data_IF_113717826384
#
_entry.id   IF_113717826384
#
_cell.length_a   1.000
_cell.length_b   1.000
_cell.length_c   1.000
_cell.angle_alpha   90.00
_cell.angle_beta   90.00
_cell.angle_gamma   90.00
#
_symmetry.space_group_name_H-M   'P 1'
#
loop_
_entity.id
_entity.type
_entity.pdbx_description
1 polymer ?
#
# COMPACT_ATOMS: atom_id res chain seq x y z
N UNK A 1 2.82 38.09 1.66
CA UNK A 1 1.62 36.87 2.00
C UNK A 1 2.09 35.63 1.22
N UNK A 2 2.51 34.64 2.09
CA UNK A 2 3.25 33.35 1.49
C UNK A 2 1.91 32.94 0.17
N UNK A 3 2.48 32.50 -0.44
CA UNK A 3 2.16 32.28 -1.96
C UNK A 3 1.70 30.42 -2.12
N UNK A 4 0.13 30.32 -2.97
CA UNK A 4 0.23 29.28 -3.17
C UNK A 4 1.10 28.58 -3.97
N UNK A 5 1.17 27.10 -3.92
CA UNK A 5 2.19 26.46 -4.32
C UNK A 5 1.06 25.20 -4.90
N UNK A 6 1.74 24.41 -5.81
CA UNK A 6 1.16 23.48 -6.58
C UNK A 6 1.95 22.14 -7.30
N UNK A 7 1.91 21.40 -6.43
CA UNK A 7 3.16 20.46 -6.99
C UNK A 7 2.41 19.34 -7.51
N UNK A 8 2.68 18.89 -8.72
CA UNK A 8 2.18 17.66 -9.66
C UNK A 8 3.08 16.32 -9.54
N UNK A 9 3.45 15.39 -9.15
CA UNK A 9 3.52 13.80 -9.62
C UNK A 9 2.96 13.41 -10.48
N UNK A 10 3.87 12.61 -11.07
CA UNK A 10 2.91 11.88 -12.24
C UNK A 10 3.39 10.36 -12.02
N UNK A 11 2.66 9.84 -12.85
CA UNK A 11 2.72 7.96 -13.58
C UNK A 11 3.85 8.07 -14.26
N UNK A 12 4.31 7.17 -14.74
CA UNK A 12 5.51 6.67 -16.13
C UNK A 12 4.53 7.01 -17.25
N UNK A 13 3.00 7.12 -17.28
CA UNK A 13 2.20 7.16 -18.40
C UNK A 13 1.62 8.41 -18.35
N UNK A 14 2.87 9.81 -17.45
CA UNK A 14 2.78 11.03 -17.42
C UNK A 14 1.03 11.34 -16.94
N UNK A 15 0.68 10.47 -16.65
CA UNK A 15 -0.60 10.83 -16.05
C UNK A 15 -0.49 11.44 -14.10
N UNK A 16 -1.03 12.17 -14.05
CA UNK A 16 -1.17 13.15 -12.74
C UNK A 16 -1.22 11.42 -11.51
N UNK A 17 -0.48 11.61 -10.62
CA UNK A 17 -0.29 10.70 -9.45
C UNK A 17 -0.94 11.33 -8.74
N UNK A 18 -0.28 12.59 -8.21
CA UNK A 18 -0.87 13.20 -7.20
C UNK A 18 -0.65 14.88 -7.34
N UNK A 19 -1.61 15.48 -6.64
CA UNK A 19 -1.62 16.85 -6.64
C UNK A 19 -1.25 17.78 -5.40
N UNK A 20 -0.51 18.44 -4.91
CA UNK A 20 -0.23 18.99 -3.37
C UNK A 20 -0.31 20.06 -3.31
N UNK A 21 -0.57 20.53 -2.84
CA UNK A 21 -1.51 22.09 -2.49
C UNK A 21 -0.61 22.71 -1.04
N UNK A 22 -0.10 24.04 -1.63
CA UNK A 22 1.08 24.22 -0.21
C UNK A 22 1.33 25.83 -0.27
N UNK A 23 0.78 26.26 1.45
CA UNK A 23 1.54 27.79 1.60
C UNK A 23 2.38 27.39 2.32
N UNK A 24 2.99 28.55 2.51
CA UNK A 24 4.57 28.97 3.25
C UNK A 24 5.28 27.50 3.58
N UNK A 25 5.33 26.48 2.37
CA UNK A 25 5.67 25.02 2.68
C UNK A 25 5.03 23.75 4.00
N UNK A 26 3.84 24.41 3.93
CA UNK A 26 2.86 23.55 4.99
C UNK A 26 1.65 23.48 3.92
N UNK A 27 0.71 22.32 4.02
CA UNK A 27 -0.11 21.39 2.68
C UNK A 27 -1.44 22.42 3.70
N UNK A 28 -1.88 23.59 2.45
CA UNK A 28 -3.25 23.73 2.76
C UNK A 28 -4.08 23.73 1.09
N UNK A 29 -5.20 23.46 1.68
CA UNK A 29 -6.45 23.27 0.54
C UNK A 29 -6.82 21.72 0.24
N UNK A 30 -6.98 21.56 -0.72
CA UNK A 30 -7.26 19.67 -1.12
C UNK A 30 -6.18 19.60 -2.17
N UNK A 31 -5.44 18.27 -1.32
CA UNK A 31 -4.29 17.10 -2.14
C UNK A 31 -4.83 16.47 -2.15
N UNK A 32 -4.89 15.69 -3.85
CA UNK A 32 -5.45 14.64 -4.35
C UNK A 32 -4.43 13.83 -5.25
N UNK A 33 -4.91 12.26 -4.92
CA UNK A 33 -4.48 11.34 -5.60
C UNK A 33 -5.33 10.65 -6.41
N UNK A 34 -4.84 10.33 -7.98
CA UNK A 34 -5.56 9.41 -8.57
C UNK A 34 -4.66 7.92 -8.30
N UNK A 35 -5.69 6.78 -9.22
CA UNK A 35 -5.59 5.87 -9.68
C UNK A 35 -4.65 5.97 -11.00
N UNK A 36 -3.72 4.81 -11.06
CA UNK A 36 -3.33 4.77 -12.29
C UNK A 36 -4.11 4.51 -13.46
N UNK A 37 -5.87 4.43 -13.41
CA UNK A 37 -6.44 4.45 -14.64
C UNK A 37 -6.79 6.23 -14.64
N UNK A 38 -6.19 7.05 -13.80
CA UNK A 38 -6.61 8.22 -14.04
C UNK A 38 -8.09 8.90 -13.42
N UNK A 39 -8.42 7.54 -12.54
CA UNK A 39 -9.77 7.70 -12.00
C UNK A 39 -9.13 8.75 -9.88
N UNK A 40 -9.78 9.48 -9.33
CA UNK A 40 -9.66 9.55 -8.25
C UNK A 40 -9.71 9.35 -7.63
N UNK A 41 -8.68 9.08 -6.43
CA UNK A 41 -8.38 7.80 -5.44
C UNK A 41 -8.34 8.51 -4.02
N UNK A 42 -8.45 9.62 -3.65
CA UNK A 42 -7.93 10.16 -2.31
C UNK A 42 -8.21 11.97 -2.43
N UNK A 43 -9.01 12.19 -1.80
CA UNK A 43 -8.66 13.91 -1.53
C UNK A 43 -9.15 14.30 -0.21
N UNK A 44 -7.84 14.69 0.23
CA UNK A 44 -7.87 15.35 1.73
C UNK A 44 -7.27 16.59 1.79
N UNK A 45 -8.30 17.28 2.31
CA UNK A 45 -8.56 18.82 2.84
C UNK A 45 -7.47 18.74 4.28
N UNK A 46 -7.03 19.91 3.95
CA UNK A 46 -5.64 20.48 4.57
C UNK A 46 -6.06 22.10 4.92
N UNK A 47 -5.51 22.37 6.40
CA UNK A 47 -5.48 23.76 6.67
C UNK A 47 -4.02 23.81 7.47
N UNK A 48 -3.07 24.66 7.10
CA UNK A 48 -1.80 25.32 7.61
C UNK A 48 -1.50 23.33 8.41
N UNK A 49 -1.38 22.63 7.91
CA UNK A 49 -0.45 21.55 7.69
C UNK A 49 -1.31 20.28 8.62
N UNK A 50 -2.90 20.81 8.72
CA UNK A 50 -3.48 19.62 9.25
C UNK A 50 -4.85 19.29 8.55
N UNK A 51 -4.89 17.64 8.35
CA UNK A 51 -6.42 17.61 7.92
C UNK A 51 -7.45 18.54 8.95
N UNK A 52 -8.13 18.77 8.05
CA UNK A 52 -9.41 19.81 8.27
C UNK A 52 -10.47 19.83 7.02
N UNK A 53 -11.48 19.55 7.66
CA UNK A 53 -12.84 19.02 6.17
C UNK A 53 -13.25 17.90 5.90
N UNK A 54 -14.03 17.99 5.22
CA UNK A 54 -14.06 16.21 4.57
C UNK A 54 -13.33 15.95 3.44
N UNK A 55 -12.97 14.60 4.62
CA UNK A 55 -11.74 13.52 3.15
C UNK A 55 -12.59 12.71 2.94
N UNK A 56 -12.44 11.84 1.36
CA UNK A 56 -12.92 11.13 0.68
C UNK A 56 -12.00 10.21 -0.02
N UNK A 57 -12.28 9.24 0.12
CA UNK A 57 -12.19 7.61 -0.90
C UNK A 57 -12.53 7.58 -1.43
N UNK A 58 -12.03 6.50 -3.30
CA UNK A 58 -12.15 5.86 -4.51
C UNK A 58 -11.26 4.62 -4.51
N UNK A 59 -12.33 3.97 -4.97
CA UNK A 59 -11.76 2.92 -5.58
C UNK A 59 -11.43 3.24 -6.72
N UNK A 60 -11.23 2.05 -7.44
CA UNK A 60 -10.31 2.35 -8.86
C UNK A 60 -11.15 2.61 -9.77
N UNK A 61 -12.58 2.37 -9.70
CA UNK A 61 -13.81 1.73 -10.39
C UNK A 61 -14.55 3.62 -10.33
N UNK A 62 -14.13 4.09 -9.41
CA UNK A 62 -14.24 5.60 -9.43
C UNK A 62 -15.76 5.47 -7.97
N UNK A 63 -15.75 3.67 -7.49
CA UNK A 63 -16.78 4.45 -6.48
C UNK A 63 -16.49 4.83 -4.96
N UNK A 64 -17.18 5.61 -4.55
CA UNK A 64 -16.86 6.16 -3.35
C UNK A 64 -16.79 4.70 -2.31
N UNK A 65 -15.27 4.73 -1.84
CA UNK A 65 -15.25 4.00 -0.53
C UNK A 65 -15.30 4.43 0.95
N UNK A 66 -15.22 5.70 0.91
CA UNK A 66 -15.55 6.46 2.38
C UNK A 66 -15.44 7.85 2.48
N UNK A 67 -15.64 8.33 3.95
CA UNK A 67 -15.64 10.02 4.10
C UNK A 67 -15.07 9.83 5.69
N UNK A 68 -14.22 10.55 5.71
CA UNK A 68 -13.88 11.08 7.27
C UNK A 68 -14.05 12.60 7.74
N UNK A 69 -14.41 13.16 8.63
CA UNK A 69 -14.21 14.22 8.98
C UNK A 69 -13.12 14.93 9.94
N UNK A 70 -12.10 16.26 9.46
CA UNK A 70 -10.90 16.14 10.63
C UNK A 70 -11.49 17.86 11.05
N UNK A 71 -10.87 18.07 11.94
CA UNK A 71 -11.37 19.97 12.70
C UNK A 71 -9.87 20.01 13.22
N UNK A 72 -9.07 20.73 12.11
CA UNK A 72 -7.71 21.06 12.72
C UNK A 72 -6.82 19.39 13.38
N UNK A 73 -6.87 18.44 12.34
CA UNK A 73 -5.99 17.70 13.12
C UNK A 73 -6.69 16.45 14.14
N UNK A 74 -8.07 17.23 14.33
CA UNK A 74 -8.95 16.16 15.44
C UNK A 74 -9.54 15.54 14.91
N UNK A 75 -10.10 14.27 14.84
CA UNK A 75 -11.04 13.75 14.61
C UNK A 75 -10.77 12.07 14.13
N UNK A 76 -11.51 11.17 13.84
CA UNK A 76 -10.78 9.73 13.55
C UNK A 76 -10.82 9.84 11.76
N UNK A 77 -9.67 9.40 11.41
CA UNK A 77 -9.46 9.18 9.91
C UNK A 77 -9.49 7.43 9.57
N UNK A 78 -10.39 7.53 8.47
CA UNK A 78 -10.75 6.20 8.34
C UNK A 78 -9.80 5.50 6.66
N UNK A 79 -9.25 4.21 6.59
CA UNK A 79 -8.88 4.00 5.03
C UNK A 79 -9.80 2.72 5.25
N UNK A 80 -9.71 2.61 3.70
CA UNK A 80 -10.47 1.16 3.32
C UNK A 80 -10.12 0.54 2.24
N UNK A 81 -10.39 -1.14 1.86
CA UNK A 81 -9.70 -1.58 1.01
C UNK A 81 -10.50 -1.59 -0.47
N UNK A 82 -10.20 -1.62 -1.14
CA UNK A 82 -11.04 -1.63 -2.48
C UNK A 82 -12.20 -2.38 -2.52
N UNK A 83 -12.13 -3.47 -1.80
CA UNK A 83 -13.52 -4.40 -1.67
C UNK A 83 -14.43 -2.94 -0.46
N UNK A 84 -14.47 -2.37 0.02
CA UNK A 84 -15.31 -1.45 0.38
C UNK A 84 -14.97 -1.82 1.98
N UNK A 85 -14.59 -2.59 2.56
CA UNK A 85 -14.73 -2.81 3.91
C UNK A 85 -13.26 -1.95 4.41
N UNK A 86 -13.39 -1.70 6.16
CA UNK A 86 -12.71 -0.41 6.59
C UNK A 86 -11.06 -1.33 6.55
N UNK A 87 -9.90 -0.70 6.70
CA UNK A 87 -8.70 -1.61 6.57
C UNK A 87 -7.88 -0.47 7.81
N UNK A 88 -8.10 0.61 8.14
CA UNK A 88 -7.25 1.17 9.21
C UNK A 88 -8.53 2.64 9.52
N UNK A 89 -8.41 2.66 10.89
CA UNK A 89 -8.94 3.99 11.73
C UNK A 89 -8.00 4.13 12.76
N UNK A 90 -7.76 5.86 12.68
CA UNK A 90 -6.92 6.35 13.42
C UNK A 90 -7.37 7.60 14.21
N UNK A 91 -7.56 7.50 15.44
CA UNK A 91 -7.80 8.98 16.26
C UNK A 91 -6.79 9.59 16.35
N UNK A 92 -7.49 11.01 16.32
CA UNK A 92 -6.14 12.52 16.17
C UNK A 92 -6.66 13.23 17.09
N UNK A 93 -5.38 13.54 17.99
CA UNK A 93 -6.15 15.03 18.34
C UNK A 93 -4.71 16.17 18.26
N UNK A 94 -5.33 17.30 17.51
CA UNK A 94 -4.60 17.90 17.28
C UNK A 94 -3.24 17.67 16.01
N UNK A 95 -3.47 16.68 15.41
CA UNK A 95 -2.27 16.15 14.30
C UNK A 95 -1.96 15.37 14.99
N UNK A 96 -1.80 14.81 16.07
CA UNK A 96 -1.12 13.71 16.73
C UNK A 96 -1.67 12.37 17.22
N UNK A 97 -1.20 11.66 17.06
CA UNK A 97 -1.85 10.41 17.24
C UNK A 97 -2.78 9.90 19.05
N UNK A 98 -4.00 10.17 18.91
CA UNK A 98 -4.28 10.09 20.47
C UNK A 98 -5.87 9.15 20.38
N UNK A 99 -5.62 8.35 21.34
CA UNK A 99 -6.67 7.33 21.61
C UNK A 99 -6.68 6.36 20.89
N UNK A 100 -7.56 5.60 20.46
CA UNK A 100 -7.56 4.17 19.47
C UNK A 100 -7.31 4.40 18.16
N UNK A 101 -6.27 3.27 18.09
CA UNK A 101 -5.95 3.15 16.07
C UNK A 101 -6.21 1.62 16.26
N UNK A 102 -7.06 1.17 15.08
CA UNK A 102 -7.15 -0.21 14.85
C UNK A 102 -6.75 -0.28 12.97
N UNK A 103 -6.27 -1.81 13.10
CA UNK A 103 -5.97 -1.65 11.51
C UNK A 103 -6.83 -3.53 11.70
N UNK A 104 -7.13 -3.69 10.14
CA UNK A 104 -8.30 -4.83 9.83
C UNK A 104 -7.59 -5.92 8.80
N UNK A 105 -7.97 -6.89 8.51
CA UNK A 105 -7.29 -7.35 7.42
C UNK A 105 -8.91 -7.39 6.24
N UNK A 106 -8.55 -7.36 4.73
CA UNK A 106 -9.34 -7.37 4.15
C UNK A 106 -10.69 -7.73 4.33
N UNK A 107 -10.34 -9.21 4.57
CA UNK A 107 -11.96 -9.78 5.17
C UNK A 107 -12.41 -9.53 6.47
N UNK A 108 -12.07 -8.62 6.92
CA UNK A 108 -12.90 -7.89 8.33
C UNK A 108 -11.97 -8.28 9.59
N UNK A 109 -10.78 -9.17 9.73
CA UNK A 109 -10.80 -9.83 10.63
C UNK A 109 -9.66 -8.55 11.75
N UNK A 110 -9.98 -7.98 12.60
CA UNK A 110 -9.07 -7.16 13.66
C UNK A 110 -7.52 -7.88 13.50
N UNK A 111 -6.89 -7.26 13.26
CA UNK A 111 -5.52 -7.61 13.47
C UNK A 111 -4.58 -6.14 14.40
N UNK A 112 -4.83 -5.27 14.69
CA UNK A 112 -4.26 -4.76 15.31
C UNK A 112 -5.20 -3.31 16.54
N UNK A 113 -4.73 -3.80 17.86
CA UNK A 113 -5.69 -2.40 18.38
C UNK A 113 -4.49 -1.85 19.08
N UNK A 114 -4.46 -0.71 19.26
CA UNK A 114 -3.49 0.07 20.31
C UNK A 114 -3.66 1.48 20.77
N UNK A 115 -3.46 1.74 21.66
CA UNK A 115 -4.29 3.39 22.05
C UNK A 115 -2.82 4.34 22.40
N UNK A 116 -2.58 5.52 21.94
CA UNK A 116 -2.11 6.37 22.28
C UNK A 116 -2.56 7.95 22.45
N UNK A 117 -1.30 8.36 23.70
CA UNK A 117 -1.44 9.67 24.01
C UNK A 117 -0.04 10.78 23.55
N UNK A 118 -0.55 11.71 22.46
CA UNK A 118 0.55 12.32 21.97
C UNK A 118 1.40 11.90 21.48
N UNK A 119 1.24 10.67 20.47
CA UNK A 119 1.82 9.94 19.55
C UNK A 119 2.59 8.85 20.29
N UNK A 120 2.50 8.43 21.65
CA UNK A 120 3.21 7.46 22.41
C UNK A 120 2.48 6.31 22.33
N UNK A 121 2.69 5.18 22.29
CA UNK A 121 1.58 4.29 22.58
C UNK A 121 1.40 4.00 24.19
N UNK A 122 0.46 3.71 24.39
CA UNK A 122 0.64 3.44 26.15
C UNK A 122 -1.07 2.23 25.90
N UNK A 123 -0.75 1.73 27.07
CA UNK A 123 -2.07 0.47 27.33
C UNK A 123 -3.53 1.12 27.47
N UNK A 124 -4.42 0.07 26.98
CA UNK A 124 -5.75 0.52 26.57
C UNK A 124 -6.20 1.04 28.22
N UNK A 125 -6.00 0.39 29.47
CA UNK A 125 -6.43 0.87 30.71
C UNK A 125 -5.44 2.05 31.37
N UNK A 126 -4.07 2.18 30.84
CA UNK A 126 -3.62 4.36 31.22
C UNK A 126 -4.29 5.07 29.94
N UNK A 127 -4.59 4.51 29.28
CA UNK A 127 -5.67 5.32 28.54
C UNK A 127 -6.74 5.93 29.05
N UNK A 128 -7.75 4.97 29.26
CA UNK A 128 -9.13 5.22 30.04
C UNK A 128 -8.69 5.70 31.64
N UNK A 129 -7.49 5.34 31.75
CA UNK A 129 -7.77 6.34 33.20
C UNK A 129 -7.19 7.49 33.14
N UNK A 130 -6.47 8.08 32.35
CA UNK A 130 -6.22 9.38 31.63
C UNK A 130 -7.10 10.06 30.81
N UNK A 131 -8.28 9.99 30.14
CA UNK A 131 -8.86 10.15 29.51
C UNK A 131 -10.09 10.71 30.14
N UNK A 132 -10.51 9.78 31.41
CA UNK A 132 -11.28 10.29 31.94
C UNK A 132 -11.20 11.84 32.83
N UNK A 133 -10.04 12.32 32.80
CA UNK A 133 -9.25 13.74 33.26
C UNK A 133 -9.55 14.65 32.12
N UNK A 134 -9.42 13.79 31.02
CA UNK A 134 -9.47 14.44 29.75
C UNK A 134 -10.69 14.90 29.27
N UNK A 135 -12.05 15.81 29.53
CA UNK A 135 -13.27 15.60 28.59
C UNK A 135 -12.98 15.74 26.61
N UNK A 136 -12.10 16.21 26.48
CA UNK A 136 -11.63 16.82 25.23
C UNK A 136 -10.83 15.62 24.78
N UNK A 137 -10.41 15.06 25.03
CA UNK A 137 -9.84 13.54 24.30
C UNK A 137 -10.72 12.72 23.91
N UNK A 138 -9.98 11.78 22.52
CA UNK A 138 -11.04 10.74 22.29
C UNK A 138 -11.84 9.50 23.12
N UNK A 139 -12.98 9.38 23.66
CA UNK A 139 -13.50 9.01 24.61
C UNK A 139 -13.95 7.74 24.15
N UNK A 140 -13.18 6.41 25.05
CA UNK A 140 -13.78 5.32 24.83
C UNK A 140 -13.75 4.28 25.83
N UNK A 141 -14.55 4.97 26.73
CA UNK A 141 -14.64 4.38 27.96
C UNK A 141 -16.41 3.50 27.30
N UNK A 142 -16.89 2.72 28.36
CA UNK A 142 -17.93 1.95 28.03
C UNK A 142 -17.63 0.60 26.63
N UNK A 143 -16.50 1.55 25.11
CA UNK A 143 -16.35 0.45 24.15
C UNK A 143 -15.46 -0.91 24.44
N UNK A 144 -16.27 -1.67 23.70
CA UNK A 144 -15.51 -3.63 24.03
C UNK A 144 -14.28 -2.68 23.52
N UNK A 145 -13.14 -3.79 23.98
CA UNK A 145 -11.51 -4.17 23.73
C UNK A 145 -12.48 -5.05 22.26
N UNK A 146 -11.33 -4.09 21.23
CA UNK A 146 -11.20 -5.27 20.25
C UNK A 146 -10.86 -6.80 19.97
N UNK A 147 -11.25 -7.78 19.53
CA UNK A 147 -11.01 -8.58 19.49
C UNK A 147 -9.36 -9.37 19.02
N UNK A 148 -8.20 -8.72 18.97
CA UNK A 148 -7.00 -8.64 18.23
C UNK A 148 -6.56 -10.16 18.21
N UNK A 149 -6.13 -10.81 16.96
CA UNK A 149 -5.66 -11.93 16.12
C UNK A 149 -4.43 -11.51 16.94
N UNK A 150 -3.47 -12.09 17.68
CA UNK A 150 -2.01 -12.23 17.88
C UNK A 150 -1.24 -12.50 16.63
N UNK A 151 -0.31 -11.23 15.89
CA UNK A 151 0.41 -12.19 14.57
C UNK A 151 0.90 -13.65 14.90
N UNK A 152 0.62 -14.19 14.40
CA UNK A 152 1.37 -15.70 14.37
C UNK A 152 2.19 -15.80 12.76
N UNK A 153 2.89 -17.03 12.20
CA UNK A 153 3.29 -17.00 10.82
C UNK A 153 1.84 -17.62 9.98
N UNK A 154 1.11 -18.27 10.54
CA UNK A 154 -0.15 -18.47 10.30
C UNK A 154 -1.02 -16.82 9.13
N UNK A 155 -0.94 -15.97 10.22
CA UNK A 155 -1.72 -14.41 10.13
C UNK A 155 -0.79 -14.21 9.09
N UNK A 156 0.42 -13.83 9.05
CA UNK A 156 1.41 -13.15 7.96
C UNK A 156 1.13 -13.79 7.03
N UNK A 157 1.14 -15.32 6.69
CA UNK A 157 0.73 -16.04 5.11
C UNK A 157 -0.14 -15.59 4.93
N UNK A 158 -1.33 -15.41 6.07
CA UNK A 158 -2.67 -15.36 5.31
C UNK A 158 -2.72 -13.95 4.75
N UNK A 159 -2.35 -12.50 4.99
CA UNK A 159 -1.93 -11.52 4.69
C UNK A 159 -1.36 -11.33 3.50
N UNK A 160 -0.46 -12.04 3.47
CA UNK A 160 0.12 -12.04 1.78
C UNK A 160 -0.22 -12.91 0.95
N UNK A 161 -1.19 -14.15 1.19
CA UNK A 161 -1.94 -14.29 0.62
C UNK A 161 -3.25 -13.71 0.05
N UNK A 162 -3.45 -12.88 0.99
CA UNK A 162 -5.30 -11.72 0.40
C UNK A 162 -4.50 -10.76 -0.41
N UNK A 163 -3.23 -10.15 -0.07
CA UNK A 163 -2.37 -9.16 -0.86
C UNK A 163 -2.43 -9.73 -1.99
N UNK A 164 -1.66 -11.00 -2.48
CA UNK A 164 -1.57 -11.67 -3.88
C UNK A 164 -2.52 -11.34 -4.33
N UNK A 165 -3.44 -11.97 -3.72
CA UNK A 165 -4.84 -12.03 -4.46
C UNK A 165 -5.47 -10.89 -4.94
N UNK A 166 -5.56 -9.71 -4.20
CA UNK A 166 -5.58 -8.31 -4.85
C UNK A 166 -4.76 -8.03 -5.71
N UNK A 167 -3.20 -8.56 -5.83
CA UNK A 167 -2.62 -8.44 -7.39
C UNK A 167 -3.40 -8.80 -8.69
N UNK A 168 -3.89 -10.20 -8.22
CA UNK A 168 -4.19 -11.08 -9.51
C UNK A 168 -5.64 -10.72 -9.65
N UNK A 169 -6.14 -9.60 -9.00
CA UNK A 169 -7.55 -9.01 -9.81
C UNK A 169 -7.21 -8.08 -10.71
N UNK A 170 -5.92 -7.32 -10.83
CA UNK A 170 -5.30 -6.76 -11.35
C UNK A 170 -5.23 -7.11 -12.87
N UNK A 171 -4.60 -6.52 -13.93
CA UNK A 171 -4.48 -6.96 -15.17
C UNK A 171 -2.70 -7.46 -15.04
N UNK A 172 -2.95 -8.74 -14.91
CA UNK A 172 -1.41 -9.52 -15.26
C UNK A 172 -1.33 -10.06 -16.09
N UNK A 173 -0.23 -11.02 -16.66
CA UNK A 173 0.70 -11.64 -17.50
C UNK A 173 1.74 -12.61 -17.15
N UNK A 174 1.98 -13.97 -17.58
CA UNK A 174 3.06 -14.47 -17.46
C UNK A 174 4.29 -13.71 -17.72
N UNK A 175 5.14 -13.92 -16.99
CA UNK A 175 6.33 -12.37 -17.74
C UNK A 175 6.76 -13.05 -18.47
N UNK A 176 7.58 -14.07 -18.81
CA UNK A 176 8.37 -15.10 -20.14
C UNK A 176 7.62 -14.46 -21.11
N UNK A 177 6.42 -15.32 -20.95
CA UNK A 177 5.24 -14.68 -22.73
C UNK A 177 5.30 -13.52 -22.59
N UNK A 178 4.86 -12.79 -21.76
CA UNK A 178 4.64 -11.64 -21.88
C UNK A 178 5.61 -10.47 -22.45
N UNK A 179 6.78 -10.87 -22.38
CA UNK A 179 7.94 -9.98 -22.50
C UNK A 179 8.83 -10.66 -24.22
N UNK A 180 8.72 -11.87 -24.59
CA UNK A 180 8.81 -12.56 -25.32
C UNK A 180 7.90 -12.08 -26.69
N UNK A 181 6.95 -11.91 -26.44
CA UNK A 181 5.14 -11.52 -27.19
C UNK A 181 5.52 -9.82 -27.76
N UNK A 182 6.68 -9.10 -27.37
CA UNK A 182 6.70 -7.86 -27.90
C UNK A 182 7.31 -8.04 -29.12
N UNK A 183 6.62 -7.26 -30.45
CA UNK A 183 6.64 -7.02 -31.81
C UNK A 183 8.00 -6.45 -31.51
N UNK A 184 8.76 -5.19 -30.77
CA UNK A 184 9.48 -4.64 -30.90
C UNK A 184 10.31 -4.33 -29.38
N UNK A 185 11.93 -4.51 -29.28
CA UNK A 185 12.37 -4.43 -28.30
C UNK A 185 11.58 -3.38 -27.46
N UNK A 186 11.26 -3.14 -26.32
CA UNK A 186 10.88 -2.04 -25.15
C UNK A 186 9.46 -2.20 -24.95
N UNK A 187 8.76 -2.40 -25.77
CA UNK A 187 7.24 -2.56 -26.20
C UNK A 187 6.50 -3.15 -24.89
N UNK A 188 7.24 -3.78 -24.01
CA UNK A 188 6.76 -4.15 -22.89
C UNK A 188 8.04 -4.01 -22.15
N UNK A 189 7.78 -3.75 -20.79
CA UNK A 189 8.97 -3.34 -19.83
C UNK A 189 8.72 -3.67 -18.51
N UNK A 190 9.51 -4.28 -17.52
CA UNK A 190 9.32 -4.33 -16.42
C UNK A 190 10.30 -3.20 -15.59
N UNK A 191 9.30 -2.88 -14.36
CA UNK A 191 10.07 -1.48 -14.17
C UNK A 191 11.89 -1.68 -13.74
N UNK A 192 12.60 -0.84 -13.64
CA UNK A 192 13.95 -1.05 -13.24
C UNK A 192 14.92 -1.81 -14.04
N UNK A 193 14.36 -2.38 -15.15
CA UNK A 193 14.59 -3.20 -16.13
C UNK A 193 15.33 -1.59 -17.18
N UNK A 194 16.30 -1.95 -17.95
CA UNK A 194 16.60 -0.64 -19.09
C UNK A 194 16.20 -1.27 -20.50
N UNK A 195 15.98 -2.28 -20.33
CA UNK A 195 15.29 -3.15 -21.75
C UNK A 195 14.32 -4.38 -21.38
N UNK A 196 13.53 -4.72 -22.00
CA UNK A 196 12.52 -6.33 -22.08
C UNK A 196 13.66 -7.77 -21.83
N UNK A 197 14.57 -7.68 -22.85
CA UNK A 197 15.77 -8.59 -22.93
C UNK A 197 15.90 -8.99 -21.53
N UNK A 198 16.97 -7.81 -20.60
CA UNK A 198 17.39 -7.77 -19.52
C UNK A 198 16.17 -8.36 -18.46
N UNK A 199 14.91 -7.79 -18.23
CA UNK A 199 13.93 -8.34 -17.65
C UNK A 199 13.44 -9.91 -18.08
N UNK A 200 13.85 -10.13 -19.38
CA UNK A 200 13.89 -11.50 -19.77
C UNK A 200 15.20 -12.41 -19.30
N UNK A 201 15.73 -12.34 -19.11
CA UNK A 201 17.32 -12.68 -18.84
C UNK A 201 17.03 -12.82 -16.92
N UNK A 202 16.57 -11.82 -16.32
CA UNK A 202 16.02 -11.86 -14.88
C UNK A 202 15.22 -12.94 -14.68
N UNK A 203 14.19 -12.73 -15.28
CA UNK A 203 12.38 -13.80 -15.24
C UNK A 203 13.16 -15.12 -15.30
N UNK A 204 14.09 -15.83 -16.65
CA UNK A 204 15.00 -17.00 -16.75
C UNK A 204 15.98 -17.47 -15.69
N UNK A 205 16.01 -16.60 -15.20
CA UNK A 205 17.09 -16.73 -13.63
C UNK A 205 15.92 -17.50 -12.51
N UNK A 206 14.91 -17.28 -12.28
CA UNK A 206 14.14 -17.05 -11.06
C UNK A 206 13.38 -18.79 -11.74
N UNK A 207 13.17 -18.85 -12.98
CA UNK A 207 12.50 -20.02 -13.69
C UNK A 207 13.92 -21.27 -13.54
N UNK A 208 15.25 -20.96 -13.79
CA UNK A 208 16.41 -21.96 -13.16
C UNK A 208 16.59 -22.48 -12.03
N UNK A 209 15.55 -21.06 -11.19
CA UNK A 209 15.74 -21.77 -9.68
C UNK A 209 14.72 -22.39 -9.33
N UNK A 210 13.95 -22.86 -10.21
CA UNK A 210 12.42 -23.55 -9.82
C UNK A 210 11.18 -22.85 -9.14
N UNK A 211 10.98 -21.62 -9.40
CA UNK A 211 9.98 -20.71 -9.27
C UNK A 211 8.90 -21.17 -10.71
N UNK A 212 7.55 -21.53 -9.91
CA UNK A 212 6.70 -22.19 -10.28
C UNK A 212 5.92 -21.52 -11.63
N UNK A 213 5.99 -19.95 -11.49
CA UNK A 213 5.20 -18.87 -11.93
C UNK A 213 5.95 -17.80 -11.58
N UNK A 214 6.06 -17.16 -12.83
CA UNK A 214 6.53 -15.59 -12.82
C UNK A 214 5.39 -14.86 -13.39
N UNK A 215 5.10 -13.64 -12.55
CA UNK A 215 3.71 -12.88 -13.18
C UNK A 215 3.73 -11.74 -13.25
N UNK A 216 3.95 -10.77 -14.34
CA UNK A 216 4.22 -9.61 -14.26
C UNK A 216 2.55 -8.84 -14.11
N UNK A 217 2.77 -7.67 -12.74
CA UNK A 217 1.72 -7.38 -12.13
C UNK A 217 1.55 -6.19 -12.10
N UNK A 218 0.67 -4.82 -11.67
CA UNK A 218 -0.55 -4.83 -12.55
C UNK A 218 0.11 -4.83 -13.76
N UNK A 219 -0.49 -4.44 -15.21
CA UNK A 219 0.24 -4.73 -16.13
C UNK A 219 -0.51 -3.19 -16.50
N UNK A 220 0.19 -1.66 -17.22
CA UNK A 220 -0.37 -1.10 -17.45
C UNK A 220 -0.20 -0.10 -19.10
N UNK A 221 -0.83 0.35 -19.81
CA UNK A 221 -0.90 1.07 -20.87
C UNK A 221 0.37 2.24 -20.61
N UNK A 222 0.74 2.67 -21.15
CA UNK A 222 2.00 3.79 -21.24
C UNK A 222 1.24 4.55 -22.53
N UNK A 223 2.26 5.36 -23.04
CA UNK A 223 2.35 5.94 -24.43
C UNK A 223 3.12 4.99 -25.74
N UNK A 224 2.16 5.38 -26.53
CA UNK A 224 3.14 4.98 -27.80
C UNK A 224 2.85 3.61 -27.82
N UNK A 225 1.52 2.62 -27.37
CA UNK A 225 1.54 1.37 -27.23
C UNK A 225 2.48 0.60 -26.08
N UNK A 226 3.07 1.40 -25.52
CA UNK A 226 4.02 0.65 -24.64
C UNK A 226 3.32 -0.12 -23.53
N UNK A 227 3.77 -0.95 -22.81
CA UNK A 227 3.06 -1.35 -21.60
C UNK A 227 4.15 -1.73 -20.51
N UNK A 228 3.56 -1.72 -19.50
CA UNK A 228 4.23 -1.49 -17.96
C UNK A 228 4.10 -2.53 -16.75
N UNK A 229 5.10 -3.48 -16.38
CA UNK A 229 4.30 -3.64 -15.19
C UNK A 229 5.24 -2.85 -13.69
N UNK A 230 4.76 -3.16 -12.59
CA UNK A 230 5.72 -2.69 -11.29
C UNK A 230 6.23 -3.60 -10.43
N UNK A 231 5.58 -4.71 -10.66
CA UNK A 231 5.70 -6.21 -9.90
C UNK A 231 5.38 -7.45 -10.52
N UNK A 232 6.83 -7.96 -9.66
CA UNK A 232 6.43 -9.52 -9.72
C UNK A 232 5.90 -10.16 -8.98
N UNK A 233 5.06 -11.17 -9.54
CA UNK A 233 4.87 -12.38 -8.35
C UNK A 233 5.84 -13.49 -8.94
N UNK A 234 6.53 -14.32 -7.93
CA UNK A 234 7.07 -15.25 -7.84
C UNK A 234 6.39 -15.96 -7.40
N UNK A 235 5.69 -17.68 -8.05
CA UNK A 235 5.68 -18.34 -7.44
C UNK A 235 6.65 -19.37 -7.11
N UNK A 236 6.69 -19.60 -5.93
CA UNK A 236 7.70 -20.24 -5.41
C UNK A 236 7.33 -21.77 -5.26
N UNK A 237 8.25 -22.72 -5.49
CA UNK A 237 8.66 -24.03 -5.16
C UNK A 237 8.51 -24.54 -3.85
N UNK A 238 8.12 -25.87 -3.91
CA UNK A 238 7.37 -26.44 -2.64
C UNK A 238 9.17 -27.40 -1.89
N UNK A 239 10.08 -27.32 -3.11
CA UNK A 239 11.09 -27.91 -2.23
C UNK A 239 12.25 -27.37 -1.83
N UNK A 240 12.66 -27.76 -0.66
CA UNK A 240 13.33 -26.32 0.08
C UNK A 240 14.49 -25.80 -0.03
N UNK A 241 15.43 -26.99 -0.91
CA UNK A 241 16.53 -26.51 -1.81
C UNK A 241 16.07 -24.99 -2.64
N UNK A 242 15.25 -25.56 -3.50
CA UNK A 242 14.98 -24.29 -4.54
C UNK A 242 14.27 -23.60 -4.42
N UNK A 243 13.62 -23.42 -3.36
CA UNK A 243 12.40 -22.61 -2.50
C UNK A 243 13.48 -21.62 -2.01
N UNK A 244 14.71 -21.72 -1.12
CA UNK A 244 15.76 -21.38 -0.81
C UNK A 244 16.64 -20.50 -2.06
N UNK A 245 16.80 -21.24 -3.07
CA UNK A 245 17.11 -20.35 -4.23
C UNK A 245 16.71 -19.50 -4.93
N UNK A 246 15.32 -19.93 -5.11
CA UNK A 246 14.58 -18.98 -5.55
C UNK A 246 14.84 -17.63 -4.36
N UNK A 247 14.46 -17.48 -3.49
CA UNK A 247 14.17 -16.35 -2.28
C UNK A 247 15.38 -15.98 -2.43
N UNK A 248 16.27 -16.53 -2.51
CA UNK A 248 17.73 -15.85 -2.73
C UNK A 248 17.97 -14.59 -3.46
N UNK A 249 17.38 -15.29 -5.15
CA UNK A 249 17.76 -14.37 -5.60
C UNK A 249 16.67 -12.98 -6.03
N UNK A 250 15.48 -13.35 -5.06
CA UNK A 250 14.70 -12.38 -5.48
C UNK A 250 15.21 -11.11 -4.34
N UNK A 251 15.78 -11.45 -3.40
CA UNK A 251 16.43 -10.57 -1.76
C UNK A 251 17.72 -9.95 -2.49
N UNK A 252 18.55 -10.94 -3.00
CA UNK A 252 20.06 -10.11 -3.86
C UNK A 252 19.07 -9.39 -5.08
N UNK A 253 18.20 -9.19 -5.72
CA UNK A 253 17.80 -8.49 -6.22
C UNK A 253 17.22 -7.45 -5.88
N UNK A 254 16.65 -7.44 -4.86
CA UNK A 254 15.88 -6.38 -3.85
C UNK A 254 16.90 -5.65 -3.25
N UNK A 255 17.86 -5.96 -2.57
CA UNK A 255 18.79 -5.60 -1.51
C UNK A 255 19.67 -4.45 -2.38
N UNK A 256 20.28 -4.77 -3.59
CA UNK A 256 20.32 -3.96 -4.63
C UNK A 256 20.31 -2.94 -4.99
N UNK A 257 19.04 -2.40 -4.96
CA UNK A 257 18.16 -1.40 -5.04
C UNK A 257 16.99 -0.79 -5.01
N UNK A 258 17.52 -0.70 -2.98
CA UNK A 258 16.58 0.25 -2.08
C UNK A 258 15.31 -0.17 -2.29
N UNK A 259 14.85 -1.07 -1.37
CA UNK A 259 13.50 -0.67 -0.84
C UNK A 259 12.11 -1.99 -1.48
N UNK A 260 12.72 -2.86 -1.91
CA UNK A 260 11.50 -3.73 -1.84
C UNK A 260 11.56 -5.00 0.00
N UNK A 261 10.20 -4.68 -0.10
CA UNK A 261 9.74 -4.94 1.30
C UNK A 261 9.47 -6.86 0.78
N UNK A 262 10.54 -7.21 1.16
CA UNK A 262 10.38 -8.88 1.02
C UNK A 262 10.59 -9.15 2.19
N UNK A 263 9.84 -10.45 2.95
CA UNK A 263 9.77 -10.76 4.02
C UNK A 263 11.23 -11.88 4.20
N UNK A 264 11.88 -11.17 5.55
CA UNK A 264 12.61 -11.62 5.87
C UNK A 264 13.34 -12.97 6.36
N UNK A 265 11.50 -13.68 6.82
CA UNK A 265 11.75 -14.85 6.96
C UNK A 265 10.68 -15.65 5.99
N UNK A 266 10.68 -17.16 5.68
CA UNK A 266 9.98 -17.88 4.98
C UNK A 266 9.14 -18.47 6.05
N UNK A 267 7.33 -18.28 5.67
CA UNK A 267 6.40 -18.58 6.75
C UNK A 267 5.70 -19.24 5.46
N UNK A 268 5.82 -20.07 4.96
CA UNK A 268 5.51 -21.13 3.76
C UNK A 268 4.85 -20.19 2.63
N UNK A 269 4.71 -18.96 2.41
CA UNK A 269 4.06 -18.38 1.64
C UNK A 269 3.71 -19.11 -0.06
N UNK A 270 3.38 -18.62 -0.39
CA UNK A 270 2.97 -19.33 -1.57
C UNK A 270 3.87 -18.87 -2.78
N UNK A 271 3.71 -16.80 -2.70
CA UNK A 271 4.19 -16.55 -3.80
C UNK A 271 5.36 -15.44 -2.98
N UNK A 272 6.50 -15.00 -3.71
CA UNK A 272 6.92 -13.65 -3.21
C UNK A 272 6.24 -12.71 -4.39
N UNK A 273 6.30 -11.94 -3.46
CA UNK A 273 6.01 -10.29 -4.72
C UNK A 273 7.45 -9.32 -4.59
N UNK A 274 7.85 -8.37 -5.57
CA UNK A 274 8.66 -8.08 -6.14
C UNK A 274 8.55 -6.70 -6.88
N UNK A 275 8.44 -5.38 -5.68
CA UNK A 275 8.51 -4.20 -6.61
C UNK A 275 9.75 -3.76 -7.26
N UNK A 276 9.29 -3.48 -7.97
CA UNK A 276 9.89 -2.77 -9.54
C UNK A 276 10.34 -1.58 -9.55
N UNK A 277 9.65 -1.06 -8.84
CA UNK A 277 9.45 0.99 -9.21
C UNK A 277 9.94 1.57 -8.01
#
# INVERSE_FOLDING_TARGET
MPKLRIKRFYYRNDRVHAEIREVGGEFHGLNRTWHFNGQLAEELRYRHGRLHGISRLWDENGRLLGSFTMNHGTGTQCYWYQNGRLRLEINSLNGKFFGRTRAWLRDGTLVQETYYISNVDVTRAAYLKAARKHPDWPQHEGQTAGRVVRESRALERRQHELFIESLLEKSHAEARQWLSAAKHPNLRSLAKFRTSMAALRFVETLYAAGAGAVIAVPIYAGRRGKLFADWLLVKLPKAPLKRRAARKICQDFCNKRDGALLPDKDFGESHLFMRLA
#
